data_IF_341126511433
#
_entry.id   IF_341126511433
#
_cell.length_a   1.000
_cell.length_b   1.000
_cell.length_c   1.000
_cell.angle_alpha   90.00
_cell.angle_beta   90.00
_cell.angle_gamma   90.00
#
_symmetry.space_group_name_H-M   'P 1'
#
loop_
_entity.id
_entity.type
_entity.pdbx_description
1 polymer ?
#
# COMPACT_ATOMS: atom_id res chain seq x y z
N UNK A 1 18.51 7.55 -12.39
CA UNK A 1 17.39 8.03 -11.87
C UNK A 1 16.43 7.76 -12.96
N UNK A 2 16.65 8.78 -13.85
CA UNK A 2 16.11 8.95 -15.18
C UNK A 2 15.69 7.60 -15.94
N UNK A 3 16.60 7.28 -15.87
CA UNK A 3 16.57 5.63 -16.86
C UNK A 3 15.43 5.26 -16.46
N UNK A 4 15.38 4.79 -14.92
CA UNK A 4 13.93 4.10 -14.35
C UNK A 4 12.86 4.61 -14.54
N UNK A 5 12.77 6.31 -14.88
CA UNK A 5 11.28 6.60 -15.23
C UNK A 5 10.32 5.71 -15.97
N UNK A 6 9.58 5.94 -16.21
CA UNK A 6 8.62 5.31 -17.51
C UNK A 6 8.58 3.43 -17.65
N UNK A 7 9.53 2.80 -16.85
CA UNK A 7 9.64 1.21 -16.98
C UNK A 7 8.59 0.80 -16.33
N UNK A 8 7.97 -0.35 -16.67
CA UNK A 8 7.27 -1.16 -15.67
C UNK A 8 7.59 -1.32 -14.51
N UNK A 9 6.96 -1.64 -13.12
CA UNK A 9 6.59 -1.88 -12.28
C UNK A 9 7.38 -3.42 -12.13
N UNK A 10 8.28 -4.05 -11.55
CA UNK A 10 8.58 -5.21 -11.41
C UNK A 10 7.75 -6.48 -10.44
N UNK A 11 6.81 -5.24 -9.38
CA UNK A 11 5.90 -5.48 -8.60
C UNK A 11 4.97 -4.91 -8.72
N UNK A 12 4.09 -5.07 -8.06
CA UNK A 12 2.40 -4.52 -8.30
C UNK A 12 1.86 -4.85 -6.93
N UNK A 13 1.65 -3.96 -5.73
CA UNK A 13 0.82 -4.34 -4.55
C UNK A 13 0.24 -3.15 -4.41
N UNK A 14 -1.36 -3.98 -4.10
CA UNK A 14 -2.73 -3.43 -4.26
C UNK A 14 -2.81 -3.21 -2.72
N UNK A 15 -3.71 -2.09 -2.50
CA UNK A 15 -4.21 -1.74 -1.05
C UNK A 15 -5.21 -1.86 -0.94
N UNK A 16 -6.27 -2.74 -0.26
CA UNK A 16 -7.40 -3.17 -0.26
C UNK A 16 -7.96 -2.92 0.91
N UNK A 17 -9.72 -2.60 1.13
CA UNK A 17 -10.60 -2.97 2.45
C UNK A 17 -11.75 -3.87 2.50
N UNK A 18 -11.42 -4.78 3.15
CA UNK A 18 -12.80 -6.36 2.82
C UNK A 18 -13.23 -5.90 4.35
N UNK A 19 -14.51 -6.41 4.27
CA UNK A 19 -15.29 -6.88 5.43
C UNK A 19 -16.05 -7.90 5.25
N UNK A 20 -15.90 -8.46 6.30
CA UNK A 20 -16.82 -10.19 5.79
C UNK A 20 -18.13 -10.01 7.27
N UNK A 21 -19.03 -10.33 6.63
CA UNK A 21 -20.51 -10.54 6.84
C UNK A 21 -21.06 -9.38 6.91
N UNK A 22 -21.08 -8.25 6.00
CA UNK A 22 -21.99 -7.57 5.46
C UNK A 22 -22.79 -7.79 4.56
N UNK A 23 -24.14 -7.49 4.69
CA UNK A 23 -25.16 -8.08 3.65
C UNK A 23 -24.57 -7.12 2.41
N UNK A 24 -24.56 -8.05 1.05
CA UNK A 24 -24.60 -7.22 -0.14
C UNK A 24 -25.25 -5.94 -0.44
N UNK A 25 -26.59 -6.01 -0.16
CA UNK A 25 -26.55 -4.39 -0.60
C UNK A 25 -25.72 -3.51 0.39
N UNK A 26 -25.76 -3.47 1.36
CA UNK A 26 -24.73 -2.55 2.24
C UNK A 26 -23.39 -2.63 1.66
N UNK A 27 -22.79 -3.64 1.35
CA UNK A 27 -21.43 -3.99 0.80
C UNK A 27 -21.51 -3.06 -0.51
N UNK A 28 -22.24 -2.77 -1.30
CA UNK A 28 -22.64 -2.37 -2.86
C UNK A 28 -22.41 -0.90 -2.36
N UNK A 29 -23.64 -0.44 -1.62
CA UNK A 29 -23.34 0.75 -1.14
C UNK A 29 -22.41 1.34 -0.65
N UNK A 30 -21.86 0.96 0.04
CA UNK A 30 -20.38 1.32 0.89
C UNK A 30 -18.77 1.43 -0.26
N UNK A 31 -19.48 0.74 -1.33
CA UNK A 31 -18.83 0.64 -2.72
C UNK A 31 -18.77 1.84 -3.39
N UNK A 32 -19.75 2.19 -3.98
CA UNK A 32 -20.54 3.25 -4.38
C UNK A 32 -19.97 4.61 -3.49
N UNK A 33 -19.85 4.60 -2.39
CA UNK A 33 -19.82 5.72 -1.35
C UNK A 33 -18.42 6.38 -1.44
N UNK A 34 -17.40 5.23 -1.69
CA UNK A 34 -16.26 5.63 -1.41
C UNK A 34 -15.67 6.22 -2.95
N UNK A 35 -16.80 6.14 -4.06
CA UNK A 35 -15.99 6.77 -5.17
C UNK A 35 -16.06 8.21 -4.88
N UNK A 36 -16.73 8.85 -3.72
CA UNK A 36 -17.02 10.47 -3.54
C UNK A 36 -16.42 10.32 -2.70
N UNK A 37 -15.67 9.88 -2.09
CA UNK A 37 -14.68 10.17 -0.62
C UNK A 37 -13.45 11.46 -1.21
N UNK A 38 -12.80 11.75 -0.49
CA UNK A 38 -11.51 12.83 -0.52
C UNK A 38 -10.76 11.93 -0.24
N UNK A 39 -9.67 11.84 -1.66
CA UNK A 39 -8.71 11.03 -1.76
C UNK A 39 -7.98 11.25 -0.23
N UNK A 40 -7.67 12.19 0.28
CA UNK A 40 -6.89 11.86 1.36
C UNK A 40 -7.56 12.91 2.42
N UNK A 41 -7.61 12.16 3.64
CA UNK A 41 -8.47 12.78 4.69
C UNK A 41 -7.87 12.60 5.97
N UNK A 42 -8.35 13.67 6.70
CA UNK A 42 -7.15 14.07 7.42
C UNK A 42 -8.12 13.73 9.13
N UNK A 43 -7.58 13.73 10.12
CA UNK A 43 -8.25 13.30 11.58
C UNK A 43 -9.42 14.37 11.62
N UNK A 44 -10.21 14.03 12.12
CA UNK A 44 -11.65 13.95 12.58
C UNK A 44 -12.58 14.71 11.63
N UNK A 45 -11.92 14.24 10.30
CA UNK A 45 -13.19 14.45 9.04
C UNK A 45 -14.11 13.18 8.91
N UNK A 46 -14.04 12.58 9.57
CA UNK A 46 -15.15 11.64 9.72
C UNK A 46 -15.04 10.92 11.33
N UNK A 47 -15.77 11.63 12.10
CA UNK A 47 -16.25 11.04 13.27
C UNK A 47 -16.88 9.82 13.56
N UNK A 48 -16.25 8.57 14.28
CA UNK A 48 -16.23 7.39 14.60
C UNK A 48 -16.02 6.38 13.43
N UNK A 49 -15.30 6.45 12.19
CA UNK A 49 -14.26 6.01 11.57
C UNK A 49 -13.35 4.87 12.27
N UNK A 50 -12.55 5.42 13.41
CA UNK A 50 -11.37 4.90 14.11
C UNK A 50 -12.38 3.78 14.84
N UNK A 51 -13.49 3.74 15.08
CA UNK A 51 -14.06 2.59 15.66
C UNK A 51 -14.88 1.81 14.69
N UNK A 52 -15.18 1.90 13.39
CA UNK A 52 -15.70 1.09 12.39
C UNK A 52 -14.53 0.34 11.55
N UNK A 53 -13.42 0.79 11.90
CA UNK A 53 -12.06 0.55 11.37
C UNK A 53 -11.26 -0.66 12.19
N UNK A 54 -11.75 -1.06 13.51
CA UNK A 54 -10.88 -1.47 14.40
C UNK A 54 -11.14 -3.35 14.60
N UNK A 55 -12.75 -3.03 14.42
CA UNK A 55 -13.87 -4.21 14.33
C UNK A 55 -13.00 -5.32 13.59
N UNK A 56 -13.47 -6.78 13.93
CA UNK A 56 -13.44 -7.85 13.43
C UNK A 56 -13.89 -8.36 11.82
N UNK A 57 -14.49 -7.60 11.49
CA UNK A 57 -15.53 -7.62 10.44
C UNK A 57 -14.13 -6.70 9.56
N UNK A 58 -13.70 -5.67 10.08
CA UNK A 58 -12.72 -4.69 8.92
C UNK A 58 -10.92 -5.57 8.63
N UNK A 59 -11.45 -5.82 7.56
CA UNK A 59 -9.89 -6.38 7.23
C UNK A 59 -9.30 -5.68 6.19
N UNK A 60 -7.86 -5.10 6.50
CA UNK A 60 -6.88 -4.10 5.46
C UNK A 60 -5.85 -5.47 5.02
N UNK A 61 -5.86 -5.05 3.61
CA UNK A 61 -4.98 -5.96 2.90
C UNK A 61 -3.94 -5.10 1.97
N UNK A 62 -2.86 -5.69 2.35
CA UNK A 62 -2.17 -5.45 0.78
C UNK A 62 -1.63 -7.20 0.26
N UNK A 63 -2.18 -6.70 -1.14
CA UNK A 63 -2.35 -7.88 -2.15
C UNK A 63 -1.06 -7.61 -3.08
N UNK A 64 -0.77 -8.79 -3.84
CA UNK A 64 0.34 -9.03 -4.95
C UNK A 64 -0.65 -8.99 -5.94
N UNK A 65 -0.79 -8.22 -6.98
CA UNK A 65 -1.00 -8.25 -8.46
C UNK A 65 -0.83 -9.69 -9.00
N UNK A 66 0.07 -9.65 -9.02
CA UNK A 66 0.55 -11.31 -10.27
C UNK A 66 0.40 -12.88 -9.20
N UNK A 67 0.05 -12.78 -8.22
CA UNK A 67 -0.07 -14.12 -7.38
C UNK A 67 -1.16 -14.10 -6.47
N UNK A 68 -1.77 -13.15 -5.94
CA UNK A 68 -3.24 -12.83 -5.54
C UNK A 68 -2.95 -13.08 -4.35
N UNK A 69 -1.51 -13.54 -3.44
CA UNK A 69 -1.49 -13.80 -2.39
C UNK A 69 -1.85 -11.98 -1.39
N UNK A 70 -1.93 -12.10 0.01
CA UNK A 70 -2.42 -11.42 0.82
C UNK A 70 -1.47 -11.06 2.16
N UNK A 71 -1.67 -10.02 2.44
CA UNK A 71 -0.91 -9.78 3.58
C UNK A 71 0.50 -10.72 4.18
N UNK A 72 0.79 -11.97 4.94
CA UNK A 72 1.56 -12.66 5.15
C UNK A 72 2.02 -13.86 4.27
N UNK A 73 0.88 -13.69 3.38
CA UNK A 73 1.18 -14.99 2.45
C UNK A 73 2.09 -14.56 0.88
N UNK A 74 2.57 -13.49 1.06
CA UNK A 74 2.97 -12.69 0.11
C UNK A 74 4.76 -13.35 0.21
N UNK A 75 5.34 -13.89 -0.69
CA UNK A 75 6.68 -14.21 -0.69
C UNK A 75 7.43 -13.22 -1.65
N UNK A 76 8.07 -12.51 -1.37
CA UNK A 76 8.32 -11.12 -2.22
C UNK A 76 10.70 -11.82 -1.43
N UNK A 77 11.05 -12.18 -2.31
CA UNK A 77 12.05 -12.49 -2.34
C UNK A 77 13.56 -11.54 -3.20
N UNK A 78 14.27 -10.58 -2.58
CA UNK A 78 15.03 -10.18 -2.84
C UNK A 78 16.85 -10.64 -2.71
N UNK A 79 17.67 -9.82 -3.33
CA UNK A 79 19.16 -10.19 -2.85
C UNK A 79 19.40 -8.32 -2.71
N UNK A 80 20.41 -8.65 -1.53
CA UNK A 80 21.22 -7.01 -1.36
C UNK A 80 21.86 -6.72 -2.75
N UNK A 81 20.96 -5.08 -2.89
CA UNK A 81 22.05 -4.43 -3.99
C UNK A 81 20.95 -4.01 -4.78
N UNK A 82 19.72 -5.01 -5.15
CA UNK A 82 18.38 -5.15 -5.76
C UNK A 82 17.89 -3.81 -5.64
N UNK A 83 18.31 -2.87 -7.41
CA UNK A 83 16.91 -1.73 -7.45
C UNK A 83 16.04 -2.75 -8.04
N UNK A 84 14.82 -2.49 -7.18
CA UNK A 84 13.39 -2.95 -7.74
C UNK A 84 12.21 -1.80 -7.43
N UNK A 85 11.26 -1.89 -8.48
CA UNK A 85 10.81 -0.84 -9.25
C UNK A 85 9.44 -1.63 -8.49
N UNK A 86 8.78 -1.18 -7.74
CA UNK A 86 7.27 -1.67 -7.17
C UNK A 86 6.64 -0.24 -7.11
N UNK A 87 5.01 -0.88 -7.85
CA UNK A 87 4.05 -0.02 -7.83
C UNK A 87 3.07 -0.24 -6.61
N UNK A 88 2.85 0.78 -6.15
CA UNK A 88 1.93 0.79 -4.95
C UNK A 88 0.53 1.60 -5.23
N UNK A 89 -0.99 0.20 -5.35
CA UNK A 89 -1.82 1.20 -6.41
C UNK A 89 -2.90 0.77 -5.21
N UNK A 90 -3.38 1.99 -4.36
CA UNK A 90 -4.47 2.01 -3.86
C UNK A 90 -5.59 1.77 -4.14
N UNK A 91 -6.41 0.75 -3.96
CA UNK A 91 -7.89 0.30 -5.33
C UNK A 91 -9.18 1.27 -4.53
N UNK A 92 -9.62 1.89 -5.38
CA UNK A 92 -10.57 3.15 -5.21
C UNK A 92 -12.02 2.48 -4.88
N UNK A 93 -12.16 1.38 -5.67
CA UNK A 93 -13.46 0.37 -5.62
C UNK A 93 -13.23 -0.57 -4.50
N UNK A 94 -12.44 -0.60 -3.79
CA UNK A 94 -12.40 -1.42 -2.24
C UNK A 94 -13.84 -0.70 -1.55
N UNK A 95 -13.77 -1.75 -0.34
CA UNK A 95 -14.88 -1.10 0.68
C UNK A 95 -14.16 0.12 1.20
N UNK A 96 -14.75 1.27 1.69
CA UNK A 96 -14.28 2.47 2.44
C UNK A 96 -12.94 2.67 1.97
N UNK A 97 -12.54 3.28 0.70
CA UNK A 97 -11.19 3.48 0.36
C UNK A 97 -10.45 4.44 0.68
N UNK A 98 -9.38 4.49 1.69
CA UNK A 98 -8.79 5.38 2.71
C UNK A 98 -7.61 5.71 1.96
N UNK A 99 -6.90 6.84 2.38
CA UNK A 99 -5.53 6.50 2.05
C UNK A 99 -4.45 5.57 2.89
N UNK A 100 -3.42 5.53 2.20
CA UNK A 100 -2.48 4.70 3.28
C UNK A 100 -1.14 5.31 3.27
N UNK A 101 -0.41 5.32 4.53
CA UNK A 101 0.80 6.14 4.52
C UNK A 101 1.76 4.52 4.92
N UNK A 102 2.45 4.28 3.61
CA UNK A 102 3.04 2.68 3.41
C UNK A 102 4.61 3.11 3.99
N UNK A 103 4.55 2.14 4.72
CA UNK A 103 6.11 2.22 5.37
C UNK A 103 7.06 1.27 5.06
N UNK A 104 8.69 1.18 4.82
CA UNK A 104 8.74 -0.15 4.87
C UNK A 104 10.20 0.32 5.41
N UNK A 105 10.37 -0.69 6.63
CA UNK A 105 11.35 -1.27 7.73
C UNK A 105 12.54 -1.77 6.65
N UNK A 106 13.83 -0.71 7.10
CA UNK A 106 15.20 -1.23 7.09
C UNK A 106 15.61 -0.88 5.74
N UNK A 107 14.49 -0.55 4.24
CA UNK A 107 14.62 -0.28 2.92
C UNK A 107 14.32 1.38 3.03
N UNK A 108 14.97 1.87 1.98
CA UNK A 108 14.84 3.00 1.40
C UNK A 108 14.49 3.12 0.02
N UNK A 109 13.72 4.44 -0.26
CA UNK A 109 13.07 4.18 -1.98
C UNK A 109 13.20 5.56 -2.28
N UNK A 110 12.94 5.72 -3.63
CA UNK A 110 12.71 7.06 -3.99
C UNK A 110 11.37 6.85 -4.34
N UNK A 111 10.43 7.95 -5.10
CA UNK A 111 9.26 8.25 -5.47
C UNK A 111 9.37 8.46 -6.82
N UNK A 112 9.43 7.88 -8.03
CA UNK A 112 9.45 8.18 -9.75
C UNK A 112 8.58 8.49 -9.93
N UNK A 113 7.11 8.32 -9.79
CA UNK A 113 6.01 8.96 -10.22
C UNK A 113 4.91 8.99 -8.91
N UNK A 114 3.83 9.91 -9.78
CA UNK A 114 2.31 9.75 -8.82
C UNK A 114 1.41 9.51 -10.10
N UNK A 115 0.51 8.36 -10.11
CA UNK A 115 -0.67 8.66 -11.24
C UNK A 115 0.24 9.00 -12.18
N UNK A 116 1.36 7.88 -12.77
CA UNK A 116 2.14 7.90 -14.03
C UNK A 116 2.54 9.58 -14.44
N UNK A 117 2.54 10.62 -13.65
CA UNK A 117 3.31 12.07 -13.50
C UNK A 117 4.51 11.54 -12.82
N UNK A 118 5.65 11.46 -13.60
CA UNK A 118 7.04 11.80 -13.00
C UNK A 118 7.57 12.63 -11.89
N UNK A 119 7.78 12.57 -10.67
CA UNK A 119 8.77 13.10 -9.87
C UNK A 119 9.68 13.94 -10.47
N UNK A 120 9.58 15.53 -9.67
CA UNK A 120 10.62 16.38 -10.39
C UNK A 120 11.89 16.09 -9.57
N UNK A 121 11.98 16.18 -7.97
CA UNK A 121 13.21 15.62 -7.04
C UNK A 121 12.91 14.81 -6.66
N UNK A 122 13.16 13.84 -6.86
CA UNK A 122 13.01 12.33 -5.96
C UNK A 122 13.93 12.40 -4.80
N UNK A 123 13.75 12.20 -3.64
CA UNK A 123 14.33 12.38 -2.40
C UNK A 123 14.33 10.64 -1.56
N UNK A 124 14.75 10.14 -0.97
CA UNK A 124 15.13 8.75 -0.56
C UNK A 124 14.01 9.37 0.73
N UNK A 125 13.35 8.38 0.71
CA UNK A 125 12.50 8.10 2.00
C UNK A 125 11.95 6.58 2.47
N UNK A 126 11.68 6.52 3.46
CA UNK A 126 11.32 4.86 3.97
C UNK A 126 9.62 5.12 4.18
N UNK A 127 8.81 5.91 4.02
CA UNK A 127 7.53 6.07 4.30
C UNK A 127 6.61 7.11 2.74
N UNK A 128 5.66 6.75 2.41
CA UNK A 128 5.17 7.41 1.55
C UNK A 128 3.06 6.92 1.46
N UNK A 129 2.90 8.54 1.52
CA UNK A 129 1.47 8.46 1.27
C UNK A 129 0.92 8.25 -0.21
N UNK A 130 -0.10 6.88 0.00
CA UNK A 130 -0.93 6.51 -1.03
C UNK A 130 -2.25 7.13 -1.03
N UNK A 131 -2.75 8.19 -1.70
CA UNK A 131 -3.93 8.45 -1.66
C UNK A 131 -5.02 7.97 -2.37
N UNK A 132 -6.37 7.63 -1.67
CA UNK A 132 -7.14 6.88 -2.25
C UNK A 132 -7.69 6.79 -4.01
N UNK A 133 -7.18 6.07 -4.23
CA UNK A 133 -7.37 5.97 -6.18
C UNK A 133 -5.90 6.06 -6.89
N UNK A 134 -5.29 6.55 -6.15
CA UNK A 134 -3.72 6.73 -6.89
C UNK A 134 -2.86 5.25 -6.81
N UNK A 135 -2.03 5.36 -7.99
CA UNK A 135 -1.02 4.57 -8.28
C UNK A 135 0.45 4.89 -7.88
N UNK A 136 1.57 5.12 -6.82
CA UNK A 136 2.84 5.54 -6.68
C UNK A 136 3.90 4.62 -7.14
N UNK A 137 4.99 4.91 -7.91
CA UNK A 137 5.53 4.29 -8.60
C UNK A 137 7.23 4.19 -8.13
N UNK A 138 7.69 3.16 -7.35
CA UNK A 138 8.89 3.57 -5.83
C UNK A 138 10.26 3.11 -6.63
N UNK A 139 11.08 3.42 -6.36
CA UNK A 139 12.74 2.80 -7.07
C UNK A 139 13.23 2.04 -5.75
N UNK A 140 12.79 1.17 -4.79
CA UNK A 140 13.50 0.78 -3.71
C UNK A 140 14.69 0.39 -3.92
N UNK A 141 15.78 0.39 -2.64
CA UNK A 141 17.01 0.29 -2.92
C UNK A 141 17.38 -1.08 -1.57
N UNK A 142 17.45 -2.25 -2.05
CA UNK A 142 17.37 -3.61 -1.06
C UNK A 142 18.82 -3.66 -0.35
N UNK A 143 19.10 -2.62 0.65
CA UNK A 143 20.50 -2.07 1.49
C UNK A 143 20.58 -3.00 2.46
N UNK A 144 19.76 -3.85 3.19
CA UNK A 144 19.86 -4.27 4.23
C UNK A 144 19.10 -6.06 4.11
N UNK A 145 20.53 -6.69 4.44
CA UNK A 145 19.86 -8.12 4.29
C UNK A 145 19.08 -8.17 5.44
N UNK A 146 18.02 -9.24 5.59
CA UNK A 146 16.78 -9.99 6.48
C UNK A 146 15.43 -9.75 6.45
N UNK A 147 14.78 -10.35 7.11
CA UNK A 147 12.89 -10.14 7.29
C UNK A 147 12.94 -8.62 7.28
N UNK A 148 12.06 -7.95 6.60
CA UNK A 148 11.69 -6.52 6.81
C UNK A 148 10.52 -6.65 6.56
N UNK A 149 9.41 -5.77 7.23
CA UNK A 149 8.13 -5.16 7.50
C UNK A 149 7.38 -4.10 6.63
N UNK A 150 7.16 -3.97 5.25
CA UNK A 150 6.31 -3.39 4.91
C UNK A 150 4.73 -3.50 5.08
N UNK A 151 4.21 -2.53 5.64
CA UNK A 151 3.01 -2.30 6.27
C UNK A 151 2.29 -0.44 6.32
N UNK A 152 0.83 -0.61 6.17
CA UNK A 152 0.46 0.78 6.60
C UNK A 152 0.54 1.31 7.90
N UNK A 153 1.06 2.36 8.40
CA UNK A 153 1.23 3.56 9.41
C UNK A 153 0.56 3.75 10.22
N UNK A 154 -0.68 3.52 9.63
CA UNK A 154 -2.44 3.80 10.23
C UNK A 154 -2.54 2.43 11.40
N UNK A 155 -2.64 3.09 12.49
CA UNK A 155 -2.25 1.57 13.76
C UNK A 155 -3.66 0.49 13.48
N UNK A 156 -4.93 1.10 13.28
CA UNK A 156 -5.73 0.68 13.19
C UNK A 156 -5.98 -0.64 11.91
N UNK A 157 -5.38 0.11 10.74
CA UNK A 157 -5.17 -0.46 9.17
C UNK A 157 -3.74 -1.86 9.82
N UNK A 158 -2.66 -1.25 10.58
CA UNK A 158 -1.93 -2.38 10.93
C UNK A 158 -2.30 -3.63 11.73
N UNK A 159 -3.06 -3.68 12.80
CA UNK A 159 -3.77 -4.03 13.72
C UNK A 159 -4.88 -5.40 12.87
N UNK A 160 -5.50 -4.76 11.98
CA UNK A 160 -6.36 -5.14 11.01
C UNK A 160 -5.81 -5.90 9.72
N UNK A 161 -4.24 -6.10 10.01
CA UNK A 161 -3.88 -6.81 8.68
C UNK A 161 -2.98 -6.13 8.02
N UNK A 162 -2.85 -5.31 7.90
CA UNK A 162 -2.61 -4.37 6.54
C UNK A 162 -0.56 -4.32 7.13
N UNK A 163 -0.40 -5.48 6.74
CA UNK A 163 1.45 -5.76 6.71
C UNK A 163 1.91 -6.80 5.82
N UNK A 164 2.57 -7.12 5.59
CA UNK A 164 3.52 -8.49 5.00
C UNK A 164 5.35 -8.46 5.18
N UNK A 165 6.05 -9.70 4.62
CA UNK A 165 7.49 -9.29 5.24
C UNK A 165 7.64 -9.48 3.61
N UNK A 166 8.74 -8.81 3.47
CA UNK A 166 10.47 -9.26 2.85
C UNK A 166 11.18 -9.46 2.80
N UNK A 167 11.76 -10.69 2.29
CA UNK A 167 12.85 -11.09 2.56
C UNK A 167 14.36 -10.52 1.56
N UNK A 168 14.89 -10.23 1.99
CA UNK A 168 16.55 -9.66 1.52
C UNK A 168 17.58 -10.20 2.06
N UNK A 169 18.20 -11.25 1.06
CA UNK A 169 18.98 -12.06 0.95
C UNK A 169 20.60 -11.24 0.85
N UNK A 170 21.47 -11.94 1.57
CA UNK A 170 22.84 -11.42 1.12
C UNK A 170 23.07 -11.90 0.35
N UNK A 171 24.35 -11.18 -0.51
CA UNK A 171 24.68 -11.63 -1.89
C UNK A 171 25.65 -12.60 -2.38
#
# INVERSE_FOLDING_TARGET
LRANQGLPPERVLELRAKWVGLPFVTERLMRVDSLYHNPVEWAGTMPGMNWATIGPQAQWTLRDHATGSENHDIDWRFRKGDLVRIRLVNIRETLHAMQHPIHLHGQRFLILAVNGVPADDPAWKDTVLVPAGAAVDLLVEMSNPGPWMPHCHIAEHLQAGMMMTVNVEES
#
